data_IF_482825558498
#
_entry.id   IF_482825558498
#
_cell.length_a   1.000
_cell.length_b   1.000
_cell.length_c   1.000
_cell.angle_alpha   90.00
_cell.angle_beta   90.00
_cell.angle_gamma   90.00
#
_symmetry.space_group_name_H-M   'P 1'
#
loop_
_entity.id
_entity.type
_entity.pdbx_description
1 polymer ?
#
# COMPACT_ATOMS: atom_id res chain seq x y z
N UNK A 1 -14.60 -11.94 14.75
CA UNK A 1 -14.93 -11.81 13.07
C UNK A 1 -14.84 -10.67 12.49
N UNK A 2 -13.84 -10.29 11.52
CA UNK A 2 -13.60 -9.05 10.45
C UNK A 2 -14.48 -9.05 9.57
N UNK A 3 -14.98 -7.77 8.81
CA UNK A 3 -15.12 -7.37 7.98
C UNK A 3 -15.37 -6.06 7.25
N UNK A 4 -15.54 -5.79 6.34
CA UNK A 4 -15.38 -4.59 5.23
C UNK A 4 -14.79 -5.46 3.82
N UNK A 5 -14.72 -4.12 2.92
CA UNK A 5 -14.63 -4.04 1.44
C UNK A 5 -12.98 -4.62 1.22
N UNK A 6 -13.07 -5.38 -0.01
CA UNK A 6 -11.78 -5.77 -0.71
C UNK A 6 -11.54 -5.08 -1.53
N UNK A 7 -10.08 -4.39 -1.27
CA UNK A 7 -8.94 -3.73 -2.47
C UNK A 7 -8.03 -5.23 -3.56
N UNK A 8 -8.75 -5.82 -4.65
CA UNK A 8 -7.77 -6.39 -4.69
C UNK A 8 -6.94 -5.80 -5.92
N UNK A 9 -5.57 -6.66 -5.57
CA UNK A 9 -4.52 -6.22 -6.45
C UNK A 9 -3.96 -7.95 -6.86
N UNK A 10 -3.24 -7.54 -7.65
CA UNK A 10 -2.67 -8.91 -9.00
C UNK A 10 -1.49 -9.19 -8.16
N UNK A 11 -0.64 -10.36 -8.76
CA UNK A 11 0.38 -10.97 -8.27
C UNK A 11 1.58 -9.99 -8.33
N UNK A 12 2.59 -10.47 -7.75
CA UNK A 12 3.45 -9.36 -7.85
C UNK A 12 3.93 -7.78 -7.39
N UNK A 13 3.25 -7.46 -6.56
CA UNK A 13 2.68 -6.04 -5.83
C UNK A 13 4.24 -5.94 -4.84
N UNK A 14 4.86 -5.19 -5.49
CA UNK A 14 6.36 -5.12 -4.67
C UNK A 14 6.10 -4.10 -3.60
N UNK A 15 7.20 -3.36 -2.80
CA UNK A 15 7.43 -2.49 -1.82
C UNK A 15 7.75 -1.25 -2.56
N UNK A 16 8.12 -1.29 -4.10
CA UNK A 16 8.24 -0.13 -4.62
C UNK A 16 6.15 0.34 -4.97
N UNK A 17 5.44 -0.65 -5.39
CA UNK A 17 4.29 -0.21 -5.24
C UNK A 17 3.49 0.37 -4.04
N UNK A 18 3.68 -0.62 -3.07
CA UNK A 18 2.85 -0.54 -2.04
C UNK A 18 3.61 1.32 -1.53
N UNK A 19 4.73 1.67 -1.29
CA UNK A 19 5.24 3.17 -0.74
C UNK A 19 6.41 3.11 -2.02
N UNK A 20 6.27 3.79 -3.04
CA UNK A 20 7.48 4.14 -3.77
C UNK A 20 8.80 5.04 -3.47
N UNK A 21 9.77 4.69 -3.57
CA UNK A 21 10.72 4.76 -3.12
C UNK A 21 11.38 6.36 -3.52
N UNK A 22 10.64 7.37 -4.49
CA UNK A 22 10.46 8.72 -4.74
C UNK A 22 10.33 9.38 -3.57
N UNK A 23 9.10 8.53 -3.10
CA UNK A 23 8.26 9.48 -1.48
C UNK A 23 9.14 9.01 -0.30
N UNK A 24 10.64 8.24 -0.41
CA UNK A 24 11.23 8.19 0.92
C UNK A 24 11.42 9.26 1.78
N UNK A 25 11.68 10.55 1.52
CA UNK A 25 11.60 12.04 2.17
C UNK A 25 10.15 11.96 3.32
N UNK A 26 9.46 11.30 2.78
CA UNK A 26 7.62 11.57 3.80
C UNK A 26 8.06 10.85 5.20
N UNK A 27 9.23 9.32 5.22
CA UNK A 27 9.22 8.47 5.86
C UNK A 27 8.90 9.17 7.48
N UNK A 28 9.39 10.12 7.63
CA UNK A 28 8.93 11.18 9.00
C UNK A 28 7.29 11.42 9.21
N UNK A 29 6.93 11.52 7.93
CA UNK A 29 5.43 12.34 8.15
C UNK A 29 4.72 11.38 6.97
N UNK A 30 4.15 9.89 8.36
CA UNK A 30 3.30 9.00 8.12
C UNK A 30 2.19 9.28 7.68
N UNK A 31 1.38 10.59 8.07
CA UNK A 31 -0.16 10.86 7.45
C UNK A 31 0.15 11.18 6.22
N UNK A 32 1.27 11.79 5.91
CA UNK A 32 1.54 12.20 4.55
C UNK A 32 1.57 11.35 3.61
N UNK A 33 2.37 10.45 3.98
CA UNK A 33 2.59 9.67 3.18
C UNK A 33 1.75 8.36 3.11
N UNK A 34 0.92 8.04 3.86
CA UNK A 34 -0.21 7.29 3.97
C UNK A 34 -1.34 7.46 3.09
N UNK A 35 -1.16 8.93 1.95
CA UNK A 35 -1.79 9.50 0.64
C UNK A 35 -1.58 8.72 -0.33
N UNK A 36 -0.11 8.42 -0.50
CA UNK A 36 0.30 7.80 -1.55
C UNK A 36 0.65 6.24 -1.84
N UNK A 37 0.06 5.72 -0.44
CA UNK A 37 -0.15 4.41 -0.57
C UNK A 37 -0.56 3.38 -1.58
N UNK A 38 0.12 2.71 -2.26
CA UNK A 38 -0.60 1.97 -3.39
C UNK A 38 -0.99 2.78 -4.69
N UNK A 39 -0.18 4.09 -4.46
CA UNK A 39 -0.56 5.01 -5.82
C UNK A 39 -0.23 4.73 -7.28
N UNK A 40 0.95 4.10 -7.04
CA UNK A 40 1.72 3.60 -8.50
C UNK A 40 0.92 2.08 -8.65
N UNK A 41 0.02 1.57 -8.22
CA UNK A 41 -0.65 0.21 -7.94
C UNK A 41 -1.94 0.87 -8.74
N UNK A 42 -2.67 2.23 -7.88
CA UNK A 42 -4.04 2.27 -8.15
C UNK A 42 -4.17 3.63 -7.40
N UNK A 43 -4.16 4.57 -8.42
CA UNK A 43 -3.92 6.20 -8.27
C UNK A 43 -5.16 6.73 -7.70
N UNK A 44 -6.12 5.57 -7.13
CA UNK A 44 -7.40 6.19 -6.05
C UNK A 44 -7.60 5.43 -5.16
N UNK A 45 -6.20 4.70 -4.74
CA UNK A 45 -7.17 4.19 -3.41
C UNK A 45 -7.10 4.70 -2.51
N UNK A 46 -5.85 5.30 -2.23
CA UNK A 46 -5.72 6.02 -1.15
C UNK A 46 -7.17 6.84 -0.41
N UNK A 47 -7.41 7.58 -1.78
CA UNK A 47 -8.97 8.69 -1.26
C UNK A 47 -10.50 7.49 -1.29
N UNK A 48 -9.68 6.24 -1.32
CA UNK A 48 -11.59 5.28 -1.36
C UNK A 48 -11.46 4.03 0.15
N UNK A 49 -10.33 3.89 0.26
CA UNK A 49 -10.03 3.31 1.39
C UNK A 49 -10.14 3.51 3.03
N UNK A 50 -10.88 2.88 3.51
CA UNK A 50 -11.26 2.91 4.66
C UNK A 50 -10.88 2.29 6.16
N UNK A 51 -10.76 2.43 7.32
CA UNK A 51 -10.58 1.77 8.33
C UNK A 51 -11.64 1.00 8.27
N UNK A 52 -10.83 -0.30 8.29
CA UNK A 52 -12.05 -1.78 8.31
C UNK A 52 -11.53 -2.58 6.71
N UNK A 53 -11.27 -2.21 6.00
CA UNK A 53 -10.52 -2.68 4.48
C UNK A 53 -9.85 -2.97 4.70
N UNK A 54 -9.73 -4.16 3.43
CA UNK A 54 -8.41 -4.68 3.07
C UNK A 54 -8.10 -4.61 2.02
N UNK A 55 -6.44 -5.33 2.39
CA UNK A 55 -5.76 -5.22 0.70
C UNK A 55 -5.63 -6.53 0.52
N UNK A 56 -6.31 -7.31 -0.89
CA UNK A 56 -6.07 -8.73 -1.15
C UNK A 56 -4.91 -8.96 -1.94
N UNK A 57 -3.96 -8.90 -1.96
CA UNK A 57 -3.18 -9.38 -2.75
C UNK A 57 -3.03 -10.59 -3.49
N UNK A 58 -2.96 -10.99 -5.07
CA UNK A 58 -2.51 -12.14 -5.35
C UNK A 58 -0.84 -12.75 -4.26
N UNK A 59 -0.12 -13.94 -5.40
CA UNK A 59 1.23 -14.45 -5.23
C UNK A 59 2.13 -13.76 -4.98
N UNK A 60 3.20 -13.53 -4.11
CA UNK A 60 4.31 -12.63 -3.59
C UNK A 60 3.95 -11.32 -3.79
N UNK A 61 2.87 -10.78 -2.37
CA UNK A 61 2.61 -9.21 -2.56
C UNK A 61 3.52 -9.33 -1.79
N UNK A 62 3.99 -7.97 -1.60
CA UNK A 62 5.17 -7.45 -0.59
C UNK A 62 6.84 -7.96 -0.81
N UNK A 63 6.85 -8.18 -2.24
CA UNK A 63 8.77 -8.11 -3.16
C UNK A 63 9.13 -6.79 -3.49
N UNK A 64 10.25 -7.54 -3.12
CA UNK A 64 11.46 -6.65 -3.58
C UNK A 64 11.95 -6.66 -2.22
N UNK A 65 12.46 -4.98 -2.13
CA UNK A 65 13.48 -4.15 -0.83
C UNK A 65 12.85 -4.35 0.55
N UNK A 66 13.87 -4.37 1.11
CA UNK A 66 13.34 -4.56 2.36
C UNK A 66 12.78 -2.62 3.38
N UNK A 67 11.14 -2.18 2.36
CA UNK A 67 10.87 -1.13 2.80
C UNK A 67 10.08 -1.64 4.12
N UNK A 68 10.47 -0.90 5.67
CA UNK A 68 9.53 -1.24 7.13
C UNK A 68 8.45 -0.13 6.30
N UNK A 69 8.38 0.66 5.32
CA UNK A 69 7.02 1.59 5.71
C UNK A 69 6.07 0.65 4.76
N UNK A 70 5.71 -0.19 3.86
CA UNK A 70 5.08 -0.83 3.06
C UNK A 70 4.04 -1.21 4.34
N UNK A 71 4.28 -1.73 5.48
CA UNK A 71 3.13 -2.33 5.94
C UNK A 71 2.71 -1.19 8.07
N UNK A 72 2.97 -0.25 7.44
CA UNK A 72 3.19 0.58 8.46
C UNK A 72 1.68 1.65 8.41
#
# INVERSE_FOLDING_TARGET
MLRGRAFKFGNDISTDLIVPGRLAHLRSNLPELAKHVLEDADQTFASRVRPGDFVVGGSNFGLGSSREHAPL
#
